data_IF_457900110361
#
_entry.id   IF_457900110361
#
_cell.length_a   1.000
_cell.length_b   1.000
_cell.length_c   1.000
_cell.angle_alpha   90.00
_cell.angle_beta   90.00
_cell.angle_gamma   90.00
#
_symmetry.space_group_name_H-M   'P 1'
#
loop_
_entity.id
_entity.type
_entity.pdbx_description
1 polymer ?
#
# COMPACT_ATOMS: atom_id res chain seq x y z
N UNK A 1 -0.25 -16.36 -18.20
CA UNK A 1 -0.89 -15.20 -18.03
C UNK A 1 -1.57 -15.14 -17.68
N UNK A 2 -2.87 -15.51 -17.76
CA UNK A 2 -4.18 -15.87 -16.91
C UNK A 2 -4.58 -16.68 -15.68
N UNK A 3 -2.87 -17.66 -15.25
CA UNK A 3 -3.07 -18.37 -14.05
C UNK A 3 -3.63 -17.77 -12.91
N UNK A 4 -4.03 -16.87 -12.91
CA UNK A 4 -4.04 -16.44 -10.78
C UNK A 4 -5.26 -15.26 -11.26
N UNK A 5 -5.83 -15.28 -12.36
CA UNK A 5 -7.07 -14.25 -12.20
C UNK A 5 -8.35 -14.85 -12.49
N UNK A 6 -9.55 -14.57 -12.53
CA UNK A 6 -10.43 -15.18 -13.15
C UNK A 6 -10.44 -14.33 -14.28
N UNK A 7 -11.20 -14.65 -15.19
CA UNK A 7 -11.53 -14.04 -17.11
C UNK A 7 -12.41 -12.60 -16.32
N UNK A 8 -13.40 -12.73 -15.53
CA UNK A 8 -13.95 -11.62 -15.26
C UNK A 8 -13.21 -10.13 -14.62
N UNK A 9 -12.19 -11.01 -13.64
CA UNK A 9 -11.09 -9.59 -13.28
C UNK A 9 -10.19 -9.21 -14.17
N UNK A 10 -10.12 -10.26 -15.16
CA UNK A 10 -9.08 -9.84 -15.64
C UNK A 10 -9.59 -8.55 -17.31
N UNK A 11 -11.22 -9.03 -17.12
CA UNK A 11 -11.85 -7.95 -18.12
C UNK A 11 -11.91 -6.52 -17.23
N UNK A 12 -12.26 -6.87 -15.97
CA UNK A 12 -12.25 -5.49 -15.21
C UNK A 12 -10.81 -4.54 -15.10
N UNK A 13 -9.39 -5.14 -14.72
CA UNK A 13 -8.42 -5.09 -15.14
C UNK A 13 -7.89 -4.05 -16.83
N UNK A 14 -8.71 -4.73 -17.54
CA UNK A 14 -8.84 -3.98 -18.39
C UNK A 14 -8.75 -3.04 -19.08
N UNK A 15 -10.50 -2.86 -18.47
CA UNK A 15 -11.04 -1.92 -19.09
C UNK A 15 -10.53 -0.93 -18.00
N UNK A 16 -9.95 -1.11 -16.81
CA UNK A 16 -9.38 0.05 -15.92
C UNK A 16 -8.31 0.88 -16.67
N UNK A 17 -6.98 -0.66 -16.93
CA UNK A 17 -6.08 -0.16 -17.48
C UNK A 17 -6.26 0.53 -18.81
N UNK A 18 -7.15 0.21 -19.95
CA UNK A 18 -7.02 1.08 -21.18
C UNK A 18 -8.19 2.18 -20.78
N UNK A 19 -8.60 2.54 -19.44
CA UNK A 19 -8.93 4.11 -19.32
C UNK A 19 -7.90 4.78 -19.29
N UNK A 20 -6.76 4.83 -18.62
CA UNK A 20 -5.23 5.59 -17.98
C UNK A 20 -4.79 5.09 -19.06
N UNK A 21 -4.30 4.12 -19.51
CA UNK A 21 -2.94 3.70 -20.85
C UNK A 21 -3.58 4.32 -21.80
N UNK A 22 -3.13 5.62 -22.36
CA UNK A 22 -3.66 6.53 -23.65
C UNK A 22 -2.60 5.71 -24.55
N UNK A 23 -1.50 5.11 -24.57
CA UNK A 23 -0.82 4.58 -25.59
C UNK A 23 -0.28 3.07 -25.29
N UNK A 24 -1.33 2.07 -25.05
CA UNK A 24 -1.25 1.01 -24.30
C UNK A 24 -0.21 0.88 -23.36
N UNK A 25 0.46 1.25 -22.58
CA UNK A 25 1.30 1.23 -21.27
C UNK A 25 0.96 2.60 -20.67
N UNK A 26 1.53 2.12 -19.53
CA UNK A 26 1.75 3.09 -18.45
C UNK A 26 2.96 3.33 -17.92
N UNK A 27 3.04 4.38 -18.07
CA UNK A 27 4.69 4.78 -18.04
C UNK A 27 4.91 5.87 -16.69
N UNK A 28 3.75 6.36 -16.05
CA UNK A 28 3.65 7.01 -14.63
C UNK A 28 3.83 6.23 -14.01
N UNK A 29 4.16 7.13 -12.46
CA UNK A 29 3.87 6.56 -11.20
C UNK A 29 1.82 7.01 -10.78
N UNK A 30 1.66 8.55 -11.19
CA UNK A 30 0.84 8.71 -10.98
C UNK A 30 -1.02 7.51 -11.42
N UNK A 31 -0.39 7.45 -13.10
CA UNK A 31 -1.14 6.51 -13.77
C UNK A 31 -0.99 5.21 -13.49
N UNK A 32 -0.17 4.69 -12.66
CA UNK A 32 0.01 3.41 -11.86
C UNK A 32 -0.56 3.50 -10.89
N UNK A 33 -0.41 4.30 -9.72
CA UNK A 33 -1.48 4.55 -8.86
C UNK A 33 -3.03 4.40 -8.92
N UNK A 34 -3.25 5.41 -9.91
CA UNK A 34 -4.70 5.47 -10.17
C UNK A 34 -5.35 3.88 -10.65
N UNK A 35 -4.82 3.34 -11.49
CA UNK A 35 -5.26 2.13 -11.88
C UNK A 35 -5.14 1.61 -11.10
N UNK A 36 -3.96 0.84 -9.97
CA UNK A 36 -3.94 0.11 -8.88
C UNK A 36 -4.91 0.70 -7.83
N UNK A 37 -5.15 1.56 -7.30
CA UNK A 37 -6.33 2.13 -6.46
C UNK A 37 -8.07 2.03 -7.16
N UNK A 38 -8.21 1.95 -8.62
CA UNK A 38 -9.06 1.83 -9.12
C UNK A 38 -10.20 0.50 -8.90
N UNK A 39 -8.52 -0.19 -8.59
CA UNK A 39 -8.63 -2.12 -9.11
C UNK A 39 -8.76 -2.15 -7.20
N UNK A 40 -8.96 -1.34 -6.34
CA UNK A 40 -8.73 -1.71 -4.40
C UNK A 40 -7.49 -2.21 -3.98
N UNK A 41 -6.59 -1.73 -4.58
CA UNK A 41 -5.02 -2.72 -4.02
C UNK A 41 -4.48 -0.98 -3.44
N UNK A 42 -3.95 -1.15 -2.70
CA UNK A 42 -2.93 -0.08 -2.07
C UNK A 42 -1.50 0.03 -1.76
N UNK A 43 -1.28 0.22 -3.09
CA UNK A 43 0.72 0.40 -3.37
C UNK A 43 0.95 1.46 -3.20
N UNK A 44 2.05 1.33 -2.16
CA UNK A 44 3.23 2.70 -1.86
C UNK A 44 3.50 3.23 -3.00
N UNK A 45 3.99 4.58 -3.24
CA UNK A 45 4.47 5.55 -3.82
C UNK A 45 5.52 4.90 -4.49
N UNK A 46 6.68 4.44 -3.37
CA UNK A 46 8.14 3.52 -3.56
C UNK A 46 7.86 2.28 -4.17
N UNK A 47 6.78 1.26 -3.97
CA UNK A 47 6.28 0.06 -5.03
C UNK A 47 6.03 0.40 -6.25
N UNK A 48 5.12 1.66 -6.52
CA UNK A 48 5.08 1.73 -7.92
C UNK A 48 6.30 2.07 -8.97
N UNK A 49 7.48 2.72 -8.10
CA UNK A 49 8.60 3.33 -8.78
C UNK A 49 9.30 1.95 -9.36
N UNK A 50 9.71 0.93 -8.27
CA UNK A 50 10.07 0.00 -8.36
C UNK A 50 9.17 -0.65 -9.30
N UNK A 51 7.92 -0.91 -9.48
CA UNK A 51 7.09 -1.86 -10.48
C UNK A 51 7.54 -0.92 -11.81
N UNK A 52 7.67 0.25 -12.03
CA UNK A 52 7.98 1.10 -13.75
C UNK A 52 9.75 0.70 -13.60
N UNK A 53 10.30 1.21 -12.66
CA UNK A 53 11.98 0.73 -12.93
C UNK A 53 12.42 -0.82 -13.71
N UNK A 54 11.26 -1.91 -12.87
CA UNK A 54 11.58 -3.12 -13.05
C UNK A 54 10.90 -3.43 -14.93
N UNK A 55 10.37 -2.59 -15.10
CA UNK A 55 9.50 -2.96 -16.68
C UNK A 55 10.05 -1.72 -17.14
N UNK A 56 11.43 -0.91 -16.96
CA UNK A 56 12.26 -0.34 -17.83
C UNK A 56 11.44 1.09 -18.39
N UNK A 57 10.15 1.38 -17.37
CA UNK A 57 10.17 2.84 -17.55
C UNK A 57 8.12 2.49 -17.80
N UNK A 58 8.08 1.64 -18.97
CA UNK A 58 6.91 1.07 -19.47
C UNK A 58 6.00 -0.26 -18.87
N UNK A 59 5.35 -0.36 -18.69
CA UNK A 59 4.48 -1.30 -18.14
C UNK A 59 3.13 -1.52 -19.51
N UNK A 60 3.10 -2.79 -19.77
CA UNK A 60 2.38 -3.06 -20.89
C UNK A 60 1.15 -3.82 -19.98
N UNK A 61 0.16 -3.98 -20.68
CA UNK A 61 -1.23 -4.84 -19.90
C UNK A 61 -0.66 -6.12 -18.99
N UNK A 62 0.09 -7.16 -20.14
CA UNK A 62 0.78 -8.03 -19.39
C UNK A 62 1.69 -8.13 -18.14
N UNK A 63 2.57 -7.16 -18.20
CA UNK A 63 3.39 -7.05 -17.13
C UNK A 63 2.41 -6.12 -15.89
N UNK A 64 1.42 -5.06 -16.18
CA UNK A 64 0.71 -5.06 -14.87
C UNK A 64 -0.41 -6.33 -14.77
N UNK A 65 -0.53 -7.36 -15.27
CA UNK A 65 -1.49 -8.72 -14.61
C UNK A 65 -0.55 -8.85 -13.69
N UNK A 66 1.09 -9.14 -14.34
CA UNK A 66 2.46 -9.74 -13.41
C UNK A 66 2.38 -8.78 -12.13
N UNK A 67 2.71 -7.56 -12.00
CA UNK A 67 2.64 -6.85 -11.20
C UNK A 67 1.25 -6.68 -10.27
N UNK A 68 0.06 -7.24 -10.34
CA UNK A 68 -1.39 -6.69 -9.60
C UNK A 68 -0.67 -8.54 -8.77
N UNK A 69 -0.83 -9.64 -9.59
CA UNK A 69 -0.39 -10.73 -8.86
C UNK A 69 0.71 -10.70 -7.57
N UNK A 70 1.86 -10.36 -8.23
CA UNK A 70 2.88 -10.32 -7.01
C UNK A 70 2.38 -8.63 -5.79
N UNK A 71 1.08 -7.80 -6.34
CA UNK A 71 1.25 -7.16 -5.26
C UNK A 71 0.28 -7.53 -4.35
N UNK A 72 -0.75 -8.18 -4.77
CA UNK A 72 -1.86 -8.88 -4.01
C UNK A 72 -1.17 -9.81 -2.92
N UNK A 73 -0.43 -10.63 -3.47
CA UNK A 73 0.14 -11.64 -2.30
C UNK A 73 0.83 -10.75 -1.30
N UNK A 74 2.08 -9.79 -1.30
CA UNK A 74 1.95 -8.80 -0.70
C UNK A 74 1.29 -8.23 0.04
N UNK A 75 0.02 -7.86 -0.47
CA UNK A 75 -0.55 -6.83 0.63
C UNK A 75 -1.54 -7.93 1.89
N UNK A 76 -1.74 -9.10 0.92
CA UNK A 76 -2.26 -10.34 2.00
C UNK A 76 -1.74 -10.56 3.10
N UNK A 77 -0.06 -10.14 2.98
CA UNK A 77 0.61 -10.72 4.08
C UNK A 77 1.03 -9.68 4.99
N UNK A 78 0.27 -9.61 6.19
CA UNK A 78 0.08 -9.07 7.38
C UNK A 78 1.57 -9.30 8.01
N UNK A 79 2.42 -10.59 7.75
CA UNK A 79 3.22 -11.13 8.47
C UNK A 79 4.23 -10.01 9.16
N UNK A 80 4.87 -9.34 7.88
CA UNK A 80 5.89 -7.98 8.35
C UNK A 80 5.58 -7.16 9.21
N UNK A 81 4.40 -6.79 9.24
CA UNK A 81 3.43 -5.67 10.00
C UNK A 81 3.36 -6.08 11.50
N UNK A 82 2.82 -7.35 11.63
CA UNK A 82 2.84 -7.80 12.68
C UNK A 82 3.91 -7.99 13.66
N UNK A 83 4.88 -8.49 13.00
CA UNK A 83 6.30 -9.00 13.45
C UNK A 83 7.10 -7.74 13.92
N UNK A 84 7.01 -6.62 13.26
CA UNK A 84 7.08 -5.39 13.54
C UNK A 84 6.49 -4.89 15.28
N UNK A 85 5.23 -4.53 15.60
CA UNK A 85 4.68 -4.18 16.04
C UNK A 85 4.97 -5.12 17.33
N UNK A 86 5.01 -6.56 16.85
CA UNK A 86 5.79 -7.58 18.15
C UNK A 86 6.58 -7.01 18.88
N UNK A 87 7.97 -6.66 17.77
CA UNK A 87 9.13 -6.88 18.24
C UNK A 87 9.42 -5.12 19.41
N UNK A 88 8.60 -4.48 18.99
CA UNK A 88 8.59 -3.27 20.19
C UNK A 88 7.53 -3.41 20.75
N UNK A 89 6.22 -4.09 21.07
CA UNK A 89 5.64 -4.63 22.37
C UNK A 89 6.25 -5.66 22.85
N UNK A 90 7.35 -5.65 23.56
CA UNK A 90 8.02 -6.68 24.20
C UNK A 90 7.12 -7.18 25.72
N UNK A 91 6.11 -6.48 25.97
CA UNK A 91 5.53 -7.08 26.99
C UNK A 91 4.17 -7.29 26.51
N UNK A 92 4.02 -7.79 25.22
CA UNK A 92 2.81 -8.28 24.94
C UNK A 92 1.45 -8.01 25.14
N UNK A 93 1.84 -6.04 25.20
CA UNK A 93 -0.02 -6.08 25.52
C UNK A 93 -0.44 -5.36 24.64
N UNK A 94 -0.08 -5.74 23.28
CA UNK A 94 -1.61 -4.77 22.21
C UNK A 94 -1.61 -3.69 22.02
N UNK A 95 -0.20 -3.07 22.27
CA UNK A 95 -0.48 -1.27 22.52
C UNK A 95 1.31 -1.17 22.68
N UNK A 96 1.39 0.17 22.06
CA UNK A 96 2.63 1.14 22.24
C UNK A 96 2.57 2.42 22.00
N UNK A 97 3.38 3.18 22.53
CA UNK A 97 3.42 4.46 22.71
C UNK A 97 3.42 5.16 21.27
N UNK A 98 3.08 6.36 21.17
CA UNK A 98 3.55 7.30 19.98
C UNK A 98 4.74 7.67 19.92
N UNK A 99 5.96 6.92 20.39
CA UNK A 99 7.45 7.34 19.95
C UNK A 99 7.45 5.80 19.64
N UNK A 100 7.21 5.29 19.90
CA UNK A 100 7.41 3.44 19.44
C UNK A 100 7.23 3.24 18.11
N UNK A 101 5.91 3.76 17.56
CA UNK A 101 4.87 3.65 16.65
C UNK A 101 5.78 4.62 15.43
N UNK A 102 5.85 6.00 15.90
CA UNK A 102 7.12 6.29 15.16
C UNK A 102 8.60 6.29 14.78
N UNK A 103 9.09 5.43 15.56
CA UNK A 103 10.36 4.85 15.68
C UNK A 103 10.33 4.03 14.62
N UNK A 104 9.13 2.66 14.43
CA UNK A 104 9.04 2.12 13.50
C UNK A 104 8.43 2.55 12.46
N UNK A 105 7.96 3.66 12.11
CA UNK A 105 7.42 4.02 10.78
C UNK A 105 8.60 5.04 9.75
N UNK A 106 9.81 5.34 11.04
CA UNK A 106 11.18 5.69 10.08
C UNK A 106 11.88 4.88 10.38
N UNK A 107 11.93 3.78 10.41
CA UNK A 107 12.59 2.75 10.99
C UNK A 107 13.10 1.54 10.03
N UNK A 108 11.84 1.19 9.87
CA UNK A 108 11.28 -0.13 9.53
C UNK A 108 10.93 -0.12 8.05
N UNK A 109 11.26 -1.34 6.82
CA UNK A 109 10.49 -1.37 5.90
C UNK A 109 10.91 -0.11 4.78
N UNK A 110 9.34 0.55 4.42
CA UNK A 110 9.87 1.63 3.88
C UNK A 110 9.69 3.22 4.24
N UNK A 111 10.85 3.73 4.84
CA UNK A 111 11.22 4.59 5.61
C UNK A 111 10.65 5.75 5.15
N UNK A 112 9.54 6.09 6.04
CA UNK A 112 8.50 7.53 6.10
C UNK A 112 9.28 8.38 6.80
N UNK A 113 9.48 9.72 6.68
CA UNK A 113 10.09 10.94 7.18
C UNK A 113 9.11 10.96 8.32
N UNK A 114 9.67 11.76 9.32
CA UNK A 114 8.94 12.45 10.27
C UNK A 114 7.58 13.22 10.19
N UNK A 115 8.08 13.65 8.95
CA UNK A 115 6.67 14.76 8.62
C UNK A 115 5.46 14.11 7.96
N UNK A 116 6.16 12.70 7.40
CA UNK A 116 4.95 11.80 6.97
C UNK A 116 4.38 10.97 8.23
N UNK A 117 4.98 10.82 9.01
CA UNK A 117 4.72 9.77 9.92
C UNK A 117 3.60 11.03 10.75
N UNK A 118 4.15 12.27 10.98
CA UNK A 118 3.12 12.73 11.71
C UNK A 118 1.77 13.66 10.89
N UNK A 119 1.88 13.79 9.66
CA UNK A 119 0.71 13.44 9.07
C UNK A 119 -0.22 12.45 8.88
N UNK A 120 0.08 11.17 8.72
CA UNK A 120 -0.35 9.79 8.78
C UNK A 120 -0.76 9.45 10.30
N UNK A 121 -0.44 10.50 11.83
CA UNK A 121 -0.60 10.16 12.89
C UNK A 121 -2.34 11.37 12.98
N UNK A 122 -2.16 12.65 12.30
CA UNK A 122 -3.18 13.86 12.54
C UNK A 122 -4.68 12.63 11.75
N UNK A 123 -4.23 12.19 10.48
CA UNK A 123 -5.22 11.41 10.02
C UNK A 123 -5.98 10.45 10.49
N UNK A 124 -4.97 9.94 11.47
CA UNK A 124 -5.04 8.95 12.17
C UNK A 124 -6.17 9.12 13.34
N UNK A 125 -5.71 10.31 13.76
CA UNK A 125 -6.15 10.69 15.28
C UNK A 125 -5.77 10.40 16.09
N UNK A 126 -4.05 10.29 16.30
CA UNK A 126 -3.66 9.92 17.17
C UNK A 126 -3.21 10.79 18.04
N UNK A 127 -3.11 10.93 19.21
CA UNK A 127 -3.26 12.20 19.66
C UNK A 127 -1.11 11.72 20.59
N UNK A 128 -0.62 12.60 20.54
CA UNK A 128 0.98 12.30 21.21
C UNK A 128 0.94 12.39 22.85
N UNK A 129 1.66 10.75 23.28
CA UNK A 129 1.48 10.51 24.53
C UNK A 129 0.58 9.25 25.11
N UNK A 130 -0.77 9.56 24.03
CA UNK A 130 -1.61 8.21 24.14
C UNK A 130 -1.14 7.04 23.67
N UNK A 131 -1.33 5.96 24.56
CA UNK A 131 -1.18 4.43 23.88
C UNK A 131 -1.74 4.33 22.60
N UNK A 132 -1.38 3.38 21.69
CA UNK A 132 -1.78 3.42 20.61
C UNK A 132 -1.85 1.63 20.20
N UNK A 133 -3.41 1.69 20.15
CA UNK A 133 -3.45 0.05 20.01
C UNK A 133 -3.37 -0.63 18.43
N UNK A 134 -2.13 -1.15 18.32
CA UNK A 134 -1.61 -1.34 16.98
C UNK A 134 -2.88 -1.98 16.32
N UNK A 135 -3.11 -2.78 16.29
CA UNK A 135 -4.20 -3.85 15.69
C UNK A 135 -5.57 -2.76 15.20
N UNK A 136 -5.95 -1.89 15.90
CA UNK A 136 -6.94 -0.54 15.41
C UNK A 136 -5.56 0.13 14.05
N UNK A 137 -4.80 0.81 14.60
CA UNK A 137 -3.67 1.71 13.66
C UNK A 137 -3.99 0.71 12.47
N UNK A 138 -3.58 -0.51 12.56
CA UNK A 138 -3.20 -1.20 11.28
C UNK A 138 -4.41 -1.30 10.37
N UNK A 139 -5.56 -1.54 11.09
CA UNK A 139 -6.80 -1.81 10.21
C UNK A 139 -7.15 -0.57 9.35
N UNK A 140 -6.75 1.28 10.36
CA UNK A 140 -6.96 2.18 9.69
C UNK A 140 -6.63 2.43 8.21
N UNK A 141 -4.76 2.25 8.61
CA UNK A 141 -4.26 2.21 7.26
C UNK A 141 -4.05 1.49 6.24
N UNK A 142 -3.98 0.22 6.39
CA UNK A 142 -4.88 -0.61 5.34
C UNK A 142 -5.97 -0.86 4.82
N UNK A 143 -7.02 -0.19 5.64
CA UNK A 143 -8.81 0.33 4.95
C UNK A 143 -7.85 1.11 3.50
N UNK A 144 -8.50 0.86 2.52
CA UNK A 144 -8.62 1.72 1.40
C UNK A 144 -9.70 2.82 1.56
N UNK A 145 -8.82 3.98 1.75
CA UNK A 145 -9.49 5.52 1.82
C UNK A 145 -10.81 5.46 1.08
N UNK A 146 -12.14 5.81 1.42
CA UNK A 146 -13.04 6.01 0.72
C UNK A 146 -12.38 7.26 -0.26
N UNK A 147 -12.22 7.39 -1.57
CA UNK A 147 -11.93 8.61 -2.68
C UNK A 147 -13.12 9.43 -2.73
N UNK A 148 -14.11 9.60 -1.52
CA UNK A 148 -15.58 10.00 -1.80
C UNK A 148 -15.26 11.09 -0.38
N UNK A 149 -14.57 12.10 -0.34
CA UNK A 149 -15.28 12.96 0.25
C UNK A 149 -15.57 14.22 -0.91
N UNK A 150 -17.07 14.57 -0.74
CA UNK A 150 -17.66 15.79 -1.56
C UNK A 150 -17.17 16.84 -0.74
#
# INVERSE_FOLDING_TARGET
>A
MARHFKEQDIAEFRDCFSLYARNDYVDSVGTLMAIMRSLRTSPTPHELKQYLKSKQGKISFADFLEIMHTHSIKEKSTKEIQAAFQAADTNGRGIISYKELHHILCGWGEKLTPKEVDQIFREANIKPNSPVKYEEFIKVVTSPVPDYYY
#
